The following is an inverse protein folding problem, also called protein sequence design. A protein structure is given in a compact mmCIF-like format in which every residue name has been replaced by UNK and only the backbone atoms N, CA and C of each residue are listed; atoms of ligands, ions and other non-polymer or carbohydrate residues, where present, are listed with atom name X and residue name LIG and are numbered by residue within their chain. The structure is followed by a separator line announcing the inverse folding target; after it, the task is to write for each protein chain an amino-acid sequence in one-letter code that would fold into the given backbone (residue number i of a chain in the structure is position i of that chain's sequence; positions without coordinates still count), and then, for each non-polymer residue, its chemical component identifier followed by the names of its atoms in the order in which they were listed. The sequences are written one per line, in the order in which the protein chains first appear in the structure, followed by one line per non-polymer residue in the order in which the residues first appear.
data_IF_299969482528
#
_entry.id   IF_299969482528
#
_cell.length_a   1.000
_cell.length_b   1.000
_cell.length_c   1.000
_cell.angle_alpha   90.00
_cell.angle_beta   90.00
_cell.angle_gamma   90.00
#
_symmetry.space_group_name_H-M   'P 1'
#
loop_
_entity.id
_entity.type
_entity.pdbx_description
1 polymer ?
#
# COMPACT_ATOMS: atom_id res chain seq x y z
N UNK A 1 -10.39 2.27 52.81
CA UNK A 1 -11.60 2.39 52.49
C UNK A 1 -11.80 4.26 51.67
N UNK A 2 -12.02 4.15 50.35
CA UNK A 2 -12.39 5.29 49.69
C UNK A 2 -13.85 5.77 50.06
N UNK A 3 -13.88 6.93 51.15
CA UNK A 3 -15.35 7.18 50.52
C UNK A 3 -15.83 7.31 49.32
N UNK A 4 -17.37 7.60 49.35
CA UNK A 4 -18.35 7.33 48.17
C UNK A 4 -18.31 8.41 47.08
N UNK A 5 -17.68 10.08 48.02
CA UNK A 5 -17.77 11.39 47.15
C UNK A 5 -15.96 11.39 46.37
N UNK A 6 -15.19 10.55 47.09
CA UNK A 6 -14.29 10.04 46.57
C UNK A 6 -13.99 9.90 45.10
N UNK A 7 -14.49 8.33 44.93
CA UNK A 7 -15.16 7.58 44.04
C UNK A 7 -16.08 8.31 42.75
N UNK A 8 -17.14 8.89 43.08
CA UNK A 8 -17.65 10.00 42.35
C UNK A 8 -16.88 11.41 41.66
N UNK A 9 -16.22 12.29 42.62
CA UNK A 9 -15.55 13.04 41.87
C UNK A 9 -14.49 12.33 41.08
N UNK A 10 -13.61 11.08 41.19
CA UNK A 10 -12.67 10.14 40.50
C UNK A 10 -13.24 9.99 38.60
N UNK A 11 -14.59 9.32 38.93
CA UNK A 11 -15.42 9.33 37.53
C UNK A 11 -16.14 10.28 37.26
N UNK A 12 -15.88 11.64 37.22
CA UNK A 12 -16.02 12.58 36.67
C UNK A 12 -15.03 13.19 36.30
N UNK A 13 -13.80 13.04 36.97
CA UNK A 13 -12.59 14.00 36.26
C UNK A 13 -12.37 12.84 34.67
N UNK A 14 -12.26 11.54 35.24
CA UNK A 14 -12.23 10.32 34.10
C UNK A 14 -12.67 10.67 33.11
N UNK A 15 -14.33 11.07 32.93
CA UNK A 15 -15.32 11.67 32.46
C UNK A 15 -14.86 12.61 31.38
N UNK A 16 -14.66 14.19 31.89
CA UNK A 16 -14.13 15.20 31.60
C UNK A 16 -12.94 14.71 30.49
N UNK A 17 -11.62 14.36 31.62
CA UNK A 17 -10.57 13.81 30.09
C UNK A 17 -10.94 13.01 29.05
N UNK A 18 -11.73 11.96 29.29
CA UNK A 18 -12.45 11.42 27.82
C UNK A 18 -13.16 12.25 27.00
N UNK A 19 -13.53 12.88 27.39
CA UNK A 19 -14.67 14.08 26.55
C UNK A 19 -13.52 15.10 25.75
N UNK A 20 -12.51 15.53 26.54
CA UNK A 20 -11.27 16.67 26.09
C UNK A 20 -10.70 15.75 25.22
N UNK A 21 -9.93 14.53 25.66
CA UNK A 21 -9.16 13.56 24.78
C UNK A 21 -9.84 13.27 23.25
N UNK A 22 -11.32 13.28 23.63
CA UNK A 22 -12.14 12.76 22.37
C UNK A 22 -11.98 14.07 21.11
N UNK A 23 -12.47 15.22 21.96
CA UNK A 23 -12.53 16.49 21.07
C UNK A 23 -11.19 17.28 20.20
N UNK A 24 -10.39 16.69 21.58
CA UNK A 24 -8.60 16.94 20.70
C UNK A 24 -8.12 16.21 20.02
N UNK A 25 -8.43 14.74 19.16
CA UNK A 25 -8.71 14.31 18.63
C UNK A 25 -9.21 14.38 17.35
N UNK A 26 -10.71 14.20 17.61
CA UNK A 26 -11.29 14.58 16.37
C UNK A 26 -10.77 16.66 16.00
N UNK A 27 -10.53 17.33 16.57
CA UNK A 27 -9.79 18.78 15.93
C UNK A 27 -8.59 18.51 14.84
N UNK A 28 -7.76 17.29 15.59
CA UNK A 28 -6.74 17.00 14.73
C UNK A 28 -6.62 16.01 13.68
N UNK A 29 -7.68 15.50 13.60
CA UNK A 29 -7.99 14.38 12.51
C UNK A 29 -9.05 15.11 11.62
N UNK A 30 -9.84 16.51 11.98
CA UNK A 30 -10.42 17.43 10.78
C UNK A 30 -9.37 17.96 10.65
N UNK A 31 -8.45 18.46 11.01
CA UNK A 31 -7.37 19.12 10.31
C UNK A 31 -6.20 18.59 9.45
N UNK A 32 -6.11 17.49 9.60
CA UNK A 32 -5.29 16.32 9.01
C UNK A 32 -6.17 16.36 7.18
N UNK A 33 -7.48 15.83 7.77
CA UNK A 33 -8.05 15.43 6.87
C UNK A 33 -8.14 16.94 5.62
N UNK A 34 -8.39 18.12 6.22
CA UNK A 34 -8.63 19.52 5.64
C UNK A 34 -7.12 20.05 4.71
N UNK A 35 -6.35 19.51 5.37
CA UNK A 35 -4.82 19.59 4.99
C UNK A 35 -4.48 18.80 3.93
N UNK A 36 -5.15 17.30 3.60
CA UNK A 36 -4.85 16.93 2.49
C UNK A 36 -5.77 17.07 1.64
N UNK A 37 -6.84 17.33 1.70
CA UNK A 37 -7.77 17.58 0.61
C UNK A 37 -7.21 19.12 0.27
N UNK A 38 -7.06 20.38 0.63
CA UNK A 38 -5.79 21.27 0.07
C UNK A 38 -5.27 20.61 -0.58
N UNK A 39 -4.11 19.74 0.02
CA UNK A 39 -2.80 19.63 -1.01
C UNK A 39 -3.19 18.68 -1.90
N UNK A 40 -4.75 17.63 -2.15
CA UNK A 40 -5.21 17.26 -3.52
C UNK A 40 -5.34 17.83 -4.55
N UNK A 41 -6.28 19.57 -3.90
CA UNK A 41 -7.07 20.17 -4.92
C UNK A 41 -5.77 20.64 -5.91
N UNK A 42 -4.26 20.86 -5.06
CA UNK A 42 -3.43 22.08 -5.60
C UNK A 42 -2.86 20.81 -7.06
N UNK A 43 -2.74 19.61 -6.22
CA UNK A 43 -2.13 18.44 -7.41
C UNK A 43 -3.19 18.51 -8.36
N UNK A 44 -4.22 18.84 -8.35
CA UNK A 44 -5.25 18.75 -9.52
C UNK A 44 -5.09 19.65 -10.33
N UNK A 45 -4.86 21.04 -10.09
CA UNK A 45 -4.82 21.77 -10.95
C UNK A 45 -3.35 21.48 -11.58
N UNK A 46 -2.14 20.92 -10.83
CA UNK A 46 -0.76 20.83 -11.70
C UNK A 46 -1.24 19.86 -12.50
N UNK A 47 -2.22 18.58 -12.47
CA UNK A 47 -2.51 17.36 -13.27
C UNK A 47 -3.58 18.52 -14.67
N UNK A 48 -4.25 18.94 -14.49
CA UNK A 48 -5.07 19.47 -15.46
C UNK A 48 -4.29 20.46 -16.55
N UNK A 49 -3.16 21.26 -15.79
CA UNK A 49 -1.99 22.28 -16.83
C UNK A 49 -1.37 20.82 -17.84
N UNK A 50 -1.06 20.02 -16.88
CA UNK A 50 -0.02 18.56 -17.54
C UNK A 50 -0.63 18.06 -18.69
N UNK A 51 -2.24 17.79 -18.50
CA UNK A 51 -3.13 17.49 -19.32
C UNK A 51 -3.57 18.22 -20.45
N UNK A 52 -3.63 19.78 -20.36
CA UNK A 52 -3.80 20.63 -21.21
C UNK A 52 -2.76 21.04 -21.86
N UNK A 53 -1.42 20.77 -21.66
CA UNK A 53 -0.27 21.31 -22.46
C UNK A 53 -0.14 20.44 -23.16
N UNK A 54 0.10 18.64 -22.69
CA UNK A 54 0.43 17.42 -23.44
C UNK A 54 -0.19 16.58 -23.87
N UNK A 55 -1.58 16.61 -23.66
CA UNK A 55 -2.79 15.80 -23.93
C UNK A 55 -2.61 14.64 -23.83
N UNK A 56 -1.60 14.58 -22.70
CA UNK A 56 -1.91 13.01 -21.68
C UNK A 56 -2.94 12.55 -20.60
N UNK A 57 -3.60 11.66 -20.61
CA UNK A 57 -4.47 11.39 -19.78
C UNK A 57 -3.92 10.66 -18.27
N UNK A 58 -4.58 11.25 -17.13
CA UNK A 58 -3.94 11.14 -15.62
C UNK A 58 -5.35 10.87 -14.95
N UNK A 59 -5.01 9.60 -13.84
CA UNK A 59 -5.75 9.43 -12.96
C UNK A 59 -5.09 9.47 -11.76
N UNK A 60 -5.67 9.97 -10.40
CA UNK A 60 -5.20 9.78 -9.18
C UNK A 60 -6.51 9.10 -8.28
N UNK A 61 -6.06 8.25 -7.24
CA UNK A 61 -6.92 7.69 -6.42
C UNK A 61 -6.30 7.88 -5.11
N UNK A 62 -6.70 8.60 -4.19
CA UNK A 62 -6.06 8.68 -2.80
C UNK A 62 -7.03 8.10 -1.74
N UNK A 63 -6.68 7.08 -1.05
CA UNK A 63 -7.63 6.66 0.19
C UNK A 63 -6.78 6.62 1.81
N UNK A 64 -7.81 6.80 2.79
CA UNK A 64 -6.70 6.57 3.79
C UNK A 64 -6.64 5.27 4.06
N UNK A 65 -5.91 5.37 4.98
CA UNK A 65 -4.71 3.76 5.44
C UNK A 65 -5.44 3.97 6.67
N UNK A 66 -6.39 4.55 7.33
CA UNK A 66 -6.28 3.99 8.78
C UNK A 66 -8.13 4.42 9.07
N UNK A 67 -8.63 3.86 9.92
CA UNK A 67 -10.11 3.50 9.88
C UNK A 67 -10.57 4.85 10.93
N UNK A 68 -9.79 5.97 11.86
CA UNK A 68 -10.07 6.70 12.71
C UNK A 68 -9.64 8.31 11.99
N UNK A 69 -9.62 8.23 10.46
CA UNK A 69 -9.36 9.06 9.50
C UNK A 69 -10.08 9.83 8.92
N UNK A 70 -11.15 10.78 9.28
CA UNK A 70 -12.14 11.31 8.67
C UNK A 70 -12.03 11.91 7.22
N UNK A 71 -11.04 11.76 6.64
CA UNK A 71 -10.97 11.83 5.47
C UNK A 71 -11.45 11.23 4.29
N UNK A 72 -12.50 11.27 3.49
CA UNK A 72 -13.30 11.08 2.41
C UNK A 72 -11.74 10.01 1.58
N UNK A 73 -12.06 8.91 0.76
CA UNK A 73 -11.44 8.41 -0.28
C UNK A 73 -11.66 9.47 -1.28
N UNK A 74 -11.23 9.95 -1.81
CA UNK A 74 -11.19 10.80 -3.45
C UNK A 74 -10.12 9.80 -4.72
N UNK A 75 -11.05 10.51 -6.09
CA UNK A 75 -10.48 10.25 -7.29
C UNK A 75 -10.24 11.15 -8.04
N UNK A 76 -9.37 11.20 -8.65
CA UNK A 76 -9.90 12.29 -9.80
C UNK A 76 -8.98 11.89 -11.06
N UNK A 77 -9.66 12.15 -12.49
CA UNK A 77 -9.40 12.08 -13.66
C UNK A 77 -9.34 13.11 -14.60
N UNK A 78 -8.72 13.35 -15.76
CA UNK A 78 -8.47 14.15 -16.58
C UNK A 78 -9.20 13.70 -17.49
N UNK A 79 -10.07 14.92 -18.17
CA UNK A 79 -11.18 14.67 -19.53
C UNK A 79 -11.55 13.12 -19.67
N UNK A 80 -11.62 12.10 -20.47
CA UNK A 80 -12.50 11.36 -21.03
C UNK A 80 -11.59 9.96 -20.07
N UNK A 81 -10.71 10.52 -18.85
CA UNK A 81 -10.41 8.92 -18.22
C UNK A 81 -11.50 8.06 -17.15
N UNK A 82 -12.51 8.93 -17.11
CA UNK A 82 -13.84 8.33 -16.75
C UNK A 82 -14.15 7.25 -17.96
N UNK A 83 -14.74 7.30 -18.96
CA UNK A 83 -14.60 6.39 -20.44
C UNK A 83 -13.43 5.39 -20.15
N UNK A 84 -12.82 5.34 -20.08
CA UNK A 84 -12.25 4.35 -19.79
C UNK A 84 -12.11 3.24 -18.71
N UNK A 85 -12.76 3.62 -17.59
CA UNK A 85 -12.85 2.77 -16.61
C UNK A 85 -14.48 2.25 -16.79
N UNK A 86 -15.40 2.87 -17.25
CA UNK A 86 -16.90 2.91 -17.28
C UNK A 86 -16.74 1.81 -18.73
N UNK A 87 -16.07 2.19 -19.53
CA UNK A 87 -16.23 1.42 -21.29
C UNK A 87 -15.45 0.27 -21.36
N UNK A 88 -14.24 0.22 -20.66
CA UNK A 88 -12.98 -0.88 -21.08
C UNK A 88 -12.79 -1.78 -19.69
N UNK A 89 -12.97 -0.95 -18.50
CA UNK A 89 -12.92 -1.79 -17.82
C UNK A 89 -14.46 -2.46 -16.10
N UNK A 90 -15.52 -1.86 -17.27
CA UNK A 90 -16.59 -2.13 -16.64
C UNK A 90 -16.63 -2.21 -15.21
N UNK A 91 -16.13 -0.95 -14.33
CA UNK A 91 -16.04 -0.51 -13.07
C UNK A 91 -15.92 1.09 -13.25
N UNK A 92 -17.21 1.43 -12.01
CA UNK A 92 -16.88 2.37 -11.83
C UNK A 92 -15.92 3.03 -10.90
N UNK A 93 -15.19 4.37 -11.07
CA UNK A 93 -14.03 4.62 -10.34
C UNK A 93 -13.84 5.03 -8.39
N UNK A 94 -15.31 5.14 -8.22
CA UNK A 94 -16.30 4.87 -7.23
C UNK A 94 -15.85 3.66 -6.32
N UNK A 95 -16.30 2.59 -6.79
CA UNK A 95 -15.82 1.62 -6.86
C UNK A 95 -14.50 1.22 -6.58
N UNK A 96 -13.60 1.57 -7.72
CA UNK A 96 -11.95 1.34 -7.55
C UNK A 96 -11.78 1.93 -6.12
N UNK A 97 -12.20 3.29 -5.81
CA UNK A 97 -11.24 3.66 -4.61
C UNK A 97 -11.83 3.29 -3.41
N UNK A 98 -13.05 2.78 -3.59
CA UNK A 98 -13.75 1.93 -1.90
C UNK A 98 -12.87 1.07 -2.14
N UNK A 99 -12.49 -0.39 -3.27
CA UNK A 99 -11.91 -1.08 -2.99
C UNK A 99 -10.55 -0.84 -2.97
N UNK A 100 -9.64 0.16 -2.80
CA UNK A 100 -8.64 0.25 -2.86
C UNK A 100 -8.16 0.87 -1.35
N UNK A 101 -9.13 1.18 -0.37
CA UNK A 101 -9.69 1.82 0.76
C UNK A 101 -9.76 0.52 1.70
N UNK A 102 -10.84 -0.54 1.03
CA UNK A 102 -10.93 -1.29 1.76
C UNK A 102 -9.45 -2.32 2.38
N UNK A 103 -9.21 -2.42 1.31
CA UNK A 103 -7.33 -3.00 0.79
C UNK A 103 -6.45 -2.43 1.77
N UNK A 104 -6.31 -1.31 1.78
CA UNK A 104 -5.59 -0.28 2.57
C UNK A 104 -5.81 -0.51 3.85
N UNK A 105 -7.01 -0.36 4.56
CA UNK A 105 -7.30 -0.67 5.73
C UNK A 105 -7.17 -1.92 6.52
N UNK A 106 -7.60 -2.73 5.54
CA UNK A 106 -7.26 -4.48 5.55
C UNK A 106 -6.05 -4.83 6.37
N UNK A 107 -4.81 -4.25 5.18
CA UNK A 107 -3.96 -4.31 4.80
C UNK A 107 -2.83 -3.26 5.49
N UNK A 108 -3.73 -2.40 6.57
CA UNK A 108 -3.00 -1.10 7.00
C UNK A 108 -2.18 -1.33 8.08
N UNK A 109 -1.52 -2.70 8.34
CA UNK A 109 -0.28 -2.85 8.77
C UNK A 109 1.01 -1.79 8.77
N UNK A 110 0.91 -1.12 10.16
CA UNK A 110 1.45 0.32 9.90
C UNK A 110 2.66 0.11 8.98
N UNK A 111 3.25 1.36 8.69
CA UNK A 111 5.04 1.63 8.20
C UNK A 111 5.90 1.23 9.25
N UNK A 112 5.58 0.92 10.55
CA UNK A 112 6.62 -0.16 11.35
C UNK A 112 6.61 -1.66 11.04
N UNK A 113 5.26 -1.70 10.98
CA UNK A 113 4.67 -3.53 10.64
C UNK A 113 5.50 -3.91 8.82
N UNK A 114 6.09 -3.09 8.10
CA UNK A 114 6.29 -3.04 6.36
C UNK A 114 8.05 -3.46 7.13
N UNK A 115 8.32 -2.72 8.21
CA UNK A 115 10.01 -3.58 8.42
C UNK A 115 9.90 -4.96 9.62
N UNK A 116 8.77 -5.53 9.62
CA UNK A 116 8.41 -6.62 10.48
C UNK A 116 9.60 -7.84 9.62
N UNK A 117 10.13 -8.70 10.21
CA UNK A 117 10.78 -9.88 9.45
C UNK A 117 9.63 -10.65 8.34
N UNK A 118 8.18 -10.79 8.82
CA UNK A 118 6.96 -11.60 8.00
C UNK A 118 7.19 -10.31 6.48
N UNK A 119 6.83 -8.85 6.88
CA UNK A 119 6.51 -7.75 5.95
C UNK A 119 7.84 -7.67 4.72
N UNK A 120 8.55 -7.94 5.98
CA UNK A 120 9.82 -8.15 4.30
C UNK A 120 9.99 -9.48 3.34
N UNK A 121 9.47 -10.47 4.19
CA UNK A 121 9.43 -11.43 3.54
C UNK A 121 8.13 -11.68 2.35
N UNK A 122 7.20 -10.98 2.75
CA UNK A 122 5.99 -10.93 2.04
C UNK A 122 6.13 -10.02 0.45
N UNK A 123 6.73 -8.35 1.02
CA UNK A 123 7.40 -7.69 0.14
C UNK A 123 8.41 -8.45 -0.77
N UNK A 124 9.28 -8.93 -0.38
CA UNK A 124 10.21 -9.77 -1.31
C UNK A 124 9.57 -10.63 -2.38
N UNK A 125 8.70 -11.61 -1.62
CA UNK A 125 7.52 -12.63 -1.96
C UNK A 125 7.03 -12.24 -3.29
N UNK A 126 6.36 -10.95 -3.34
CA UNK A 126 5.60 -10.04 -3.99
C UNK A 126 6.29 -9.23 -5.13
N UNK A 127 7.56 -8.89 -5.09
CA UNK A 127 8.19 -8.43 -5.82
C UNK A 127 8.75 -9.31 -7.21
N UNK A 128 9.35 -10.88 -6.36
CA UNK A 128 9.76 -11.86 -7.93
C UNK A 128 8.39 -12.37 -8.38
N UNK A 129 7.18 -12.24 -7.44
CA UNK A 129 6.68 -13.26 -8.42
C UNK A 129 5.97 -11.81 -9.55
N UNK A 130 5.98 -10.64 -8.94
CA UNK A 130 5.79 -9.77 -10.18
C UNK A 130 6.39 -9.35 -11.32
N UNK A 131 8.21 -9.89 -10.65
CA UNK A 131 8.68 -9.63 -12.07
C UNK A 131 9.06 -10.60 -12.86
N UNK A 132 8.70 -12.01 -12.09
CA UNK A 132 8.15 -13.26 -13.42
C UNK A 132 6.82 -12.90 -14.03
N UNK A 133 5.88 -12.20 -13.37
CA UNK A 133 4.60 -11.90 -13.95
C UNK A 133 5.33 -10.89 -15.33
N UNK A 134 5.95 -10.04 -14.96
CA UNK A 134 6.56 -8.96 -15.92
C UNK A 134 6.93 -9.52 -17.10
N UNK A 135 8.47 -10.55 -16.72
CA UNK A 135 9.41 -11.09 -17.78
C UNK A 135 8.32 -12.36 -18.96
N UNK A 136 7.06 -13.10 -18.15
CA UNK A 136 6.35 -14.01 -19.00
C UNK A 136 5.46 -13.47 -19.77
N UNK A 137 5.89 -12.81 -20.66
CA UNK A 137 4.99 -12.78 -21.69
C UNK A 137 3.28 -13.47 -22.10
N UNK A 138 3.35 -14.41 -21.61
CA UNK A 138 1.60 -15.24 -21.42
C UNK A 138 1.15 -15.21 -20.32
N UNK A 139 0.04 -14.66 -20.68
CA UNK A 139 -1.38 -14.08 -19.50
C UNK A 139 -1.92 -15.21 -18.46
N UNK A 140 -0.77 -16.03 -17.97
CA UNK A 140 -0.82 -17.14 -17.32
C UNK A 140 -0.47 -16.41 -16.14
N UNK A 141 -1.10 -16.37 -14.60
CA UNK A 141 -0.58 -15.83 -13.73
C UNK A 141 0.48 -17.62 -12.61
N UNK A 142 1.64 -16.80 -13.19
CA UNK A 142 2.73 -18.09 -12.22
C UNK A 142 3.50 -17.55 -11.70
N UNK A 143 2.89 -18.24 -10.36
CA UNK A 143 3.93 -18.32 -9.10
C UNK A 143 5.13 -18.86 -9.56
N UNK A 144 6.28 -18.01 -8.34
CA UNK A 144 7.92 -18.57 -8.35
C UNK A 144 7.89 -19.98 -7.75
N UNK A 145 8.30 -20.75 -8.18
CA UNK A 145 8.47 -22.22 -7.68
C UNK A 145 9.65 -22.50 -6.82
N UNK A 146 10.48 -21.72 -6.01
CA UNK A 146 11.72 -21.96 -5.70
C UNK A 146 12.29 -22.98 -5.53
N UNK A 147 11.66 -23.94 -5.49
CA UNK A 147 12.33 -25.60 -5.37
C UNK A 147 12.78 -26.37 -6.94
N UNK A 148 11.57 -25.89 -7.61
CA UNK A 148 12.04 -26.42 -8.70
C UNK A 148 11.97 -25.42 -9.91
N UNK A 149 12.63 -24.38 -9.67
CA UNK A 149 12.66 -22.97 -10.41
C UNK A 149 13.56 -23.31 -11.89
N UNK A 150 14.87 -24.22 -11.77
CA UNK A 150 15.39 -24.45 -12.56
C UNK A 150 14.69 -25.81 -13.62
N UNK A 151 13.72 -26.01 -13.20
CA UNK A 151 13.07 -27.30 -14.31
C UNK A 151 11.73 -26.81 -14.31
N UNK A 152 11.50 -26.09 -13.61
CA UNK A 152 9.93 -25.63 -13.75
C UNK A 152 9.86 -24.26 -14.31
N UNK A 153 10.64 -23.18 -14.16
CA UNK A 153 10.67 -22.26 -14.51
C UNK A 153 11.52 -21.44 -15.68
N UNK A 154 12.81 -21.95 -15.48
CA UNK A 154 13.95 -21.56 -16.44
C UNK A 154 13.91 -22.92 -17.58
N UNK A 155 13.36 -23.70 -17.34
CA UNK A 155 14.13 -24.87 -18.60
C UNK A 155 12.03 -24.79 -19.35
N UNK A 156 11.14 -24.35 -18.88
CA UNK A 156 9.80 -24.00 -19.55
C UNK A 156 9.72 -22.62 -20.38
N UNK A 157 10.75 -21.47 -19.61
CA UNK A 157 10.11 -20.24 -19.74
C UNK A 157 11.06 -19.47 -20.84
N UNK A 158 12.82 -19.96 -20.53
CA UNK A 158 13.73 -19.49 -20.33
C UNK A 158 13.96 -18.56 -19.78
N UNK A 159 13.67 -18.15 -18.84
CA UNK A 159 14.13 -17.06 -17.33
C UNK A 159 15.31 -17.29 -17.14
N UNK A 160 15.84 -16.72 -16.27
CA UNK A 160 17.43 -17.03 -15.45
C UNK A 160 16.91 -15.72 -14.72
N UNK A 161 17.36 -16.00 -13.15
CA UNK A 161 18.25 -15.22 -12.31
C UNK A 161 19.10 -14.30 -12.34
N UNK A 162 18.91 -12.73 -13.47
CA UNK A 162 20.36 -12.06 -12.95
C UNK A 162 20.19 -11.67 -11.66
N UNK A 163 21.79 -11.25 -11.16
CA UNK A 163 22.13 -9.99 -10.14
C UNK A 163 21.53 -10.68 -8.63
N UNK A 164 21.22 -12.07 -8.40
CA UNK A 164 20.66 -12.31 -7.03
C UNK A 164 22.07 -12.44 -6.56
N UNK A 165 22.42 -12.12 -5.00
CA UNK A 165 22.89 -12.10 -4.03
C UNK A 165 24.60 -13.28 -4.02
N UNK A 166 25.43 -13.13 -4.41
CA UNK A 166 26.29 -14.25 -4.40
C UNK A 166 26.39 -15.11 -3.62
N UNK A 167 26.63 -15.80 -3.37
CA UNK A 167 27.01 -16.97 -1.94
C UNK A 167 25.65 -16.99 -1.23
N UNK A 168 24.42 -16.89 -1.67
CA UNK A 168 23.08 -17.02 -1.12
C UNK A 168 22.11 -18.00 -1.85
N UNK A 169 21.47 -18.80 -1.70
CA UNK A 169 20.60 -19.95 -1.84
C UNK A 169 19.19 -19.17 -1.97
N UNK A 170 19.24 -19.70 -3.81
CA UNK A 170 17.91 -19.08 -4.06
C UNK A 170 16.76 -19.84 -3.16
N UNK A 171 15.82 -19.35 -2.57
CA UNK A 171 15.02 -20.07 -1.75
C UNK A 171 13.91 -18.69 -1.26
N UNK A 172 13.02 -19.23 -0.75
CA UNK A 172 11.22 -18.73 -0.79
C UNK A 172 11.92 -17.54 0.52
N UNK A 173 12.02 -16.42 0.58
CA UNK A 173 11.55 -15.21 1.56
C UNK A 173 11.20 -15.47 2.32
N UNK A 174 10.55 -16.27 2.85
CA UNK A 174 9.48 -16.96 3.51
C UNK A 174 10.81 -17.58 4.53
N UNK A 175 11.28 -18.20 4.03
CA UNK A 175 12.69 -19.01 5.02
C UNK A 175 13.75 -18.38 5.38
N UNK A 176 13.28 -17.10 5.18
CA UNK A 176 15.06 -16.42 5.78
C UNK A 176 14.16 -15.41 6.79
N UNK A 177 14.63 -15.65 8.58
CA UNK A 177 14.55 -15.84 9.34
C UNK A 177 15.23 -14.37 9.89
N UNK A 178 16.30 -14.44 9.68
CA UNK A 178 17.33 -13.24 9.72
C UNK A 178 16.83 -11.20 8.62
N UNK A 179 16.55 -10.85 9.45
CA UNK A 179 15.91 -9.56 9.45
C UNK A 179 17.38 -8.66 8.77
N UNK A 180 18.46 -8.84 8.51
CA UNK A 180 19.49 -8.21 7.66
C UNK A 180 19.63 -8.89 6.47
N UNK A 181 20.02 -10.14 6.05
CA UNK A 181 19.59 -10.65 5.12
C UNK A 181 18.40 -10.70 4.42
N UNK A 182 17.30 -10.02 4.63
CA UNK A 182 16.10 -9.45 4.59
C UNK A 182 15.92 -8.75 3.56
N UNK A 183 16.75 -7.85 4.86
CA UNK A 183 16.38 -6.57 4.22
C UNK A 183 17.74 -6.13 3.16
N UNK A 184 19.03 -6.42 2.84
CA UNK A 184 20.20 -6.83 1.49
C UNK A 184 19.08 -7.23 0.91
N UNK A 185 18.22 -8.63 0.62
CA UNK A 185 17.34 -8.94 -0.64
C UNK A 185 15.85 -7.68 -1.09
N UNK A 186 15.60 -7.29 0.13
CA UNK A 186 14.62 -6.49 -0.24
C UNK A 186 15.53 -5.38 -1.24
N UNK A 187 16.43 -4.54 -0.67
CA UNK A 187 16.93 -3.68 -1.59
C UNK A 187 17.54 -4.34 -3.11
N UNK A 188 17.95 -5.11 -3.26
CA UNK A 188 18.58 -5.60 -4.19
C UNK A 188 17.81 -5.77 -5.15
N UNK A 189 16.57 -6.55 -4.33
CA UNK A 189 15.44 -6.62 -5.15
C UNK A 189 14.45 -5.26 -5.80
N UNK A 190 14.78 -4.48 -5.11
CA UNK A 190 13.86 -2.97 -5.08
C UNK A 190 14.94 -2.25 -6.43
N UNK A 191 16.12 -2.34 -6.66
CA UNK A 191 17.20 -1.85 -7.36
C UNK A 191 16.89 -2.20 -8.33
N UNK A 192 15.96 -3.49 -8.92
CA UNK A 192 15.97 -3.95 -10.04
C UNK A 192 16.79 -4.81 -10.76
N UNK A 193 17.77 -5.56 -9.66
CA UNK A 193 18.95 -6.20 -10.42
C UNK A 193 18.58 -7.82 -10.35
N UNK A 194 17.15 -8.14 -10.28
CA UNK A 194 16.85 -9.60 -10.45
C UNK A 194 15.53 -9.64 -11.33
N UNK A 195 16.00 -9.06 -12.43
CA UNK A 195 15.36 -9.18 -13.40
C UNK A 195 15.76 -9.76 -14.40
#
# INVERSE_FOLDING_TARGET
DMTQDEKDELLHALTEYWALKNTSVHATNSTAAHNAQLTLEHFFKILDGLALCTRIYVCLFATHSHVYNSSQPFWYGTDNVMDFWEDIMDLEPDEIVCKMEQWACMHGKNIKERNSVEGMQWMCTYILNSGLHWCVVVKKKIWINFINFKVAIKARYGINILGWLEGVPFQSPHTITNAEHLQILHNVLKEGMCC
#
